data_IF_453331186211
#
_entry.id   IF_453331186211
#
_cell.length_a   1.000
_cell.length_b   1.000
_cell.length_c   1.000
_cell.angle_alpha   90.00
_cell.angle_beta   90.00
_cell.angle_gamma   90.00
#
_symmetry.space_group_name_H-M   'P 1'
#
loop_
_entity.id
_entity.type
_entity.pdbx_description
1 polymer ?
#
# COMPACT_ATOMS: atom_id res chain seq x y z
N UNK A 1 0.63 -50.53 -7.62
CA UNK A 1 0.90 -49.98 -6.07
C UNK A 1 1.48 -48.81 -6.44
N UNK A 2 0.86 -47.44 -6.41
CA UNK A 2 1.52 -46.50 -6.81
C UNK A 2 1.87 -45.52 -5.65
N UNK A 3 3.06 -45.22 -5.47
CA UNK A 3 3.82 -44.34 -4.25
C UNK A 3 2.93 -43.39 -4.02
N UNK A 4 2.31 -42.82 -2.91
CA UNK A 4 1.82 -41.41 -2.80
C UNK A 4 3.37 -40.78 -2.54
N UNK A 5 3.27 -39.53 -3.25
CA UNK A 5 3.77 -38.27 -3.31
C UNK A 5 3.67 -37.78 -1.98
N UNK A 6 4.52 -38.09 -1.17
CA UNK A 6 3.97 -36.89 0.28
C UNK A 6 5.02 -35.37 -0.53
N UNK A 7 3.90 -34.72 -0.70
CA UNK A 7 4.60 -33.20 -1.03
C UNK A 7 4.75 -32.90 0.54
N UNK A 8 5.87 -32.05 0.76
CA UNK A 8 6.05 -31.66 1.81
C UNK A 8 5.66 -29.82 1.72
N UNK A 9 4.26 -29.68 2.11
CA UNK A 9 3.23 -29.07 2.58
C UNK A 9 3.84 -28.40 3.49
N UNK A 10 5.09 -27.28 3.15
CA UNK A 10 5.30 -26.33 4.01
C UNK A 10 4.68 -25.15 3.92
N UNK A 11 3.90 -25.27 4.15
CA UNK A 11 2.74 -23.84 4.85
C UNK A 11 2.99 -23.89 5.87
N UNK A 12 4.23 -22.65 6.50
CA UNK A 12 4.25 -22.76 7.79
C UNK A 12 2.84 -21.63 8.04
N UNK A 13 2.77 -22.40 9.06
CA UNK A 13 1.12 -21.69 9.48
C UNK A 13 1.61 -20.37 10.17
N UNK A 14 1.41 -18.88 9.76
CA UNK A 14 1.46 -18.47 10.52
C UNK A 14 1.41 -18.10 12.10
N UNK A 15 2.41 -18.76 12.44
CA UNK A 15 2.57 -18.49 14.17
C UNK A 15 2.24 -17.33 14.83
N UNK A 16 1.82 -16.15 13.72
CA UNK A 16 1.71 -14.99 14.77
C UNK A 16 0.56 -14.99 16.24
N UNK A 17 1.07 -14.76 17.13
CA UNK A 17 0.99 -14.91 18.40
C UNK A 17 -0.16 -13.40 18.54
N UNK A 18 -1.61 -13.26 18.69
CA UNK A 18 -2.34 -12.22 19.19
C UNK A 18 -1.94 -11.72 20.33
N UNK A 19 -1.20 -11.40 20.52
CA UNK A 19 -1.11 -10.72 22.28
C UNK A 19 -1.60 -9.58 22.25
N UNK A 20 -2.24 -8.80 22.83
CA UNK A 20 -2.83 -7.08 22.73
C UNK A 20 -3.23 -6.52 21.87
N UNK A 21 -3.82 -7.24 21.10
CA UNK A 21 -4.17 -7.05 19.21
C UNK A 21 -2.62 -6.04 18.08
N UNK A 22 -1.69 -6.25 19.65
CA UNK A 22 0.12 -6.02 18.59
C UNK A 22 0.67 -7.84 18.11
N UNK A 23 0.46 -7.86 16.55
CA UNK A 23 1.16 -8.93 16.38
C UNK A 23 2.49 -8.73 16.00
N UNK A 24 2.98 -9.15 17.74
CA UNK A 24 4.24 -9.22 17.55
C UNK A 24 5.45 -10.06 16.87
N UNK A 25 6.07 -9.30 16.07
CA UNK A 25 6.78 -9.85 14.52
C UNK A 25 7.79 -10.89 15.55
N UNK A 26 8.00 -12.27 15.27
CA UNK A 26 9.33 -13.15 15.54
C UNK A 26 10.83 -12.11 15.81
N UNK A 27 11.44 -12.10 16.63
CA UNK A 27 12.59 -12.24 16.12
C UNK A 27 13.61 -12.85 14.82
N UNK A 28 14.54 -12.04 14.38
CA UNK A 28 14.76 -12.73 12.71
C UNK A 28 16.03 -13.41 13.56
N UNK A 29 16.64 -13.23 14.32
CA UNK A 29 17.81 -14.35 14.71
C UNK A 29 17.46 -15.74 15.44
N UNK A 30 15.98 -16.01 15.85
CA UNK A 30 14.89 -17.32 15.99
C UNK A 30 14.43 -17.84 14.79
N UNK A 31 14.91 -17.33 13.96
CA UNK A 31 14.39 -18.19 12.25
C UNK A 31 15.82 -18.65 12.06
N UNK A 32 15.23 -19.93 11.70
CA UNK A 32 15.87 -21.20 10.92
C UNK A 32 16.74 -20.50 9.83
N UNK A 33 18.32 -21.04 9.33
CA UNK A 33 18.56 -20.60 8.46
C UNK A 33 17.94 -20.60 6.75
N UNK A 34 16.72 -22.01 6.79
CA UNK A 34 15.67 -22.30 5.35
C UNK A 34 14.90 -21.12 5.59
N UNK A 35 14.40 -20.36 6.74
CA UNK A 35 13.56 -19.34 6.71
C UNK A 35 14.02 -18.21 6.16
N UNK A 36 15.06 -17.97 6.26
CA UNK A 36 15.85 -16.81 5.79
C UNK A 36 16.17 -16.29 4.39
N UNK A 37 14.69 -16.42 3.83
CA UNK A 37 14.37 -16.01 2.04
C UNK A 37 13.76 -14.95 1.87
N UNK A 38 13.63 -14.29 1.01
CA UNK A 38 12.81 -13.17 0.66
C UNK A 38 11.72 -12.99 0.77
N UNK A 39 10.36 -14.22 0.87
CA UNK A 39 9.68 -14.25 0.96
C UNK A 39 9.23 -14.31 2.49
N UNK A 40 9.44 -14.29 3.85
CA UNK A 40 9.92 -14.66 4.49
C UNK A 40 9.98 -12.94 5.05
N UNK A 41 10.91 -12.21 4.56
CA UNK A 41 11.55 -10.76 4.55
C UNK A 41 10.34 -10.23 3.96
N UNK A 42 9.68 -10.39 2.90
CA UNK A 42 8.14 -9.66 2.29
C UNK A 42 7.06 -9.90 3.20
N UNK A 43 6.96 -10.85 3.88
CA UNK A 43 5.46 -11.10 4.80
C UNK A 43 6.45 -9.95 5.96
N UNK A 44 7.49 -9.75 6.65
CA UNK A 44 7.73 -9.13 7.73
C UNK A 44 7.41 -7.37 7.19
N UNK A 45 7.53 -7.69 6.40
CA UNK A 45 7.46 -5.92 5.79
C UNK A 45 6.45 -5.52 5.57
N UNK A 46 5.35 -6.23 4.94
CA UNK A 46 3.41 -6.51 4.71
C UNK A 46 3.39 -6.27 6.30
N UNK A 47 3.25 -7.15 7.35
CA UNK A 47 3.14 -7.28 8.45
C UNK A 47 3.48 -6.12 9.48
N UNK A 48 4.75 -5.66 9.36
CA UNK A 48 4.98 -4.42 9.89
C UNK A 48 4.25 -2.85 9.52
N UNK A 49 4.18 -3.04 7.97
CA UNK A 49 3.82 -1.72 7.66
C UNK A 49 1.99 -1.60 7.77
N UNK A 50 1.61 -2.92 7.48
CA UNK A 50 0.06 -2.75 7.85
C UNK A 50 -0.40 -2.78 9.29
N UNK A 51 0.41 -3.10 10.39
CA UNK A 51 0.48 -2.88 11.53
C UNK A 51 0.57 -1.28 12.08
N UNK A 52 1.48 -0.58 11.78
CA UNK A 52 1.76 0.85 11.41
C UNK A 52 0.62 1.35 11.05
N UNK A 53 0.18 1.26 9.79
CA UNK A 53 -0.79 2.06 8.64
C UNK A 53 -2.16 1.62 10.11
N UNK A 54 -2.64 0.45 10.46
CA UNK A 54 -3.80 -0.02 11.10
C UNK A 54 -3.54 1.22 12.80
N UNK A 55 -2.14 1.42 13.45
CA UNK A 55 -1.86 1.85 14.50
C UNK A 55 -1.92 3.57 14.08
N UNK A 56 -1.31 4.01 13.23
CA UNK A 56 -2.32 5.40 12.70
C UNK A 56 -3.51 5.81 12.23
N UNK A 57 -4.18 5.15 11.90
CA UNK A 57 -5.64 5.12 11.63
C UNK A 57 -6.13 4.93 13.14
N UNK A 58 -6.12 4.29 14.05
CA UNK A 58 -6.75 4.22 15.20
C UNK A 58 -6.25 5.52 15.71
N UNK A 59 -5.25 5.96 15.91
CA UNK A 59 -5.09 7.33 16.72
C UNK A 59 -5.81 8.96 16.13
N UNK A 60 -6.12 8.43 14.72
CA UNK A 60 -6.74 9.53 13.67
C UNK A 60 -7.85 9.32 14.29
N UNK A 61 -8.63 8.14 14.45
CA UNK A 61 -9.78 8.07 15.17
C UNK A 61 -10.19 8.50 16.45
N UNK A 62 -9.32 8.76 17.28
CA UNK A 62 -9.98 9.63 18.44
C UNK A 62 -9.47 11.15 18.16
N UNK A 63 -9.03 11.44 17.45
CA UNK A 63 -8.73 12.88 16.80
C UNK A 63 -10.21 13.63 16.57
N UNK A 64 -11.12 12.50 15.78
CA UNK A 64 -11.94 12.76 14.87
C UNK A 64 -12.74 12.84 13.70
N UNK A 65 -13.80 12.66 13.64
CA UNK A 65 -13.92 12.61 11.74
C UNK A 65 -13.22 12.98 10.67
N UNK A 66 -13.28 14.52 11.20
CA UNK A 66 -12.77 15.61 10.52
C UNK A 66 -11.42 15.18 9.82
N UNK A 67 -10.79 15.18 11.15
CA UNK A 67 -9.26 15.47 10.84
C UNK A 67 -9.11 14.08 9.97
N UNK A 68 -9.44 12.59 10.37
CA UNK A 68 -9.70 11.61 9.68
C UNK A 68 -9.55 11.68 7.77
N UNK A 69 -10.97 12.30 7.79
CA UNK A 69 -10.94 12.70 6.45
C UNK A 69 -9.65 13.51 6.31
N UNK A 70 -9.49 14.23 6.41
CA UNK A 70 -8.52 15.53 5.68
C UNK A 70 -7.14 14.94 5.78
N UNK A 71 -6.77 13.95 6.47
CA UNK A 71 -5.94 12.88 6.33
C UNK A 71 -5.81 12.05 4.70
N UNK A 72 -7.02 11.26 5.02
CA UNK A 72 -7.09 10.97 3.65
C UNK A 72 -7.45 11.56 2.09
N UNK A 73 -8.15 13.15 2.25
CA UNK A 73 -8.16 13.39 1.31
C UNK A 73 -6.65 14.38 1.05
N UNK A 74 -5.45 14.14 1.99
CA UNK A 74 -3.78 14.65 1.52
C UNK A 74 -2.87 13.44 0.90
N UNK A 75 -3.72 11.99 1.05
CA UNK A 75 -2.76 11.44 0.83
C UNK A 75 -3.58 10.41 -0.63
N UNK A 76 -4.76 10.93 -0.59
CA UNK A 76 -6.01 10.45 -1.72
C UNK A 76 -6.34 12.03 -2.32
N UNK A 77 -5.95 12.65 -3.48
CA UNK A 77 -6.86 14.00 -3.58
C UNK A 77 -8.20 13.16 -4.30
N UNK A 78 -8.17 12.40 -4.77
CA UNK A 78 -9.42 12.07 -5.61
C UNK A 78 -10.66 11.55 -4.35
N UNK A 79 -10.11 11.44 -3.23
CA UNK A 79 -11.53 11.03 -2.12
C UNK A 79 -12.09 11.91 -2.08
N UNK A 80 -11.49 13.41 -2.37
CA UNK A 80 -12.49 14.76 -2.15
C UNK A 80 -13.40 14.03 -3.39
N UNK A 81 -13.29 13.83 -4.75
CA UNK A 81 -14.11 14.07 -5.96
C UNK A 81 -15.11 13.04 -5.34
N UNK A 82 -15.18 12.14 -4.48
CA UNK A 82 -15.94 11.05 -4.38
C UNK A 82 -17.17 11.19 -2.58
N UNK A 83 -16.22 12.46 -1.97
CA UNK A 83 -17.15 12.65 -0.86
C UNK A 83 -17.81 13.91 -1.28
N UNK A 84 -17.58 14.72 -2.43
CA UNK A 84 -18.31 16.09 -2.48
C UNK A 84 -19.48 15.29 -3.51
N UNK A 85 -20.39 15.01 -2.83
CA UNK A 85 -21.20 14.54 -4.24
C UNK A 85 -21.69 15.67 -5.10
N UNK A 86 -21.22 15.30 -6.33
CA UNK A 86 -21.29 16.35 -7.10
C UNK A 86 -23.20 16.82 -7.25
N UNK A 87 -23.25 18.04 -6.86
CA UNK A 87 -24.60 18.42 -6.88
C UNK A 87 -24.94 18.70 -8.19
N UNK A 88 -25.08 18.04 -8.70
CA UNK A 88 -25.96 17.98 -10.41
C UNK A 88 -26.40 18.76 -10.84
N UNK A 89 -26.94 20.19 -9.84
CA UNK A 89 -27.36 21.33 -10.04
C UNK A 89 -26.42 21.63 -10.36
N UNK A 90 -25.52 22.70 -9.90
CA UNK A 90 -24.44 23.50 -10.32
C UNK A 90 -23.61 22.95 -12.04
N UNK A 91 -23.88 22.25 -13.09
CA UNK A 91 -23.77 21.57 -14.64
C UNK A 91 -24.83 22.03 -14.77
N UNK A 92 -26.03 21.86 -14.02
CA UNK A 92 -27.03 21.49 -15.94
C UNK A 92 -27.41 23.04 -15.87
N UNK A 93 -27.14 24.58 -14.99
CA UNK A 93 -27.36 25.55 -15.16
C UNK A 93 -26.45 26.70 -15.63
N UNK A 94 -25.16 26.48 -16.31
CA UNK A 94 -24.74 27.45 -17.21
C UNK A 94 -24.85 27.19 -18.51
N UNK A 95 -26.23 27.90 -18.47
CA UNK A 95 -26.63 28.49 -20.01
C UNK A 95 -25.78 29.03 -20.60
N UNK A 96 -25.62 28.69 -22.01
CA UNK A 96 -24.58 30.08 -22.60
C UNK A 96 -25.42 31.33 -23.09
N UNK A 97 -25.34 32.29 -21.54
CA UNK A 97 -25.19 33.25 -21.76
C UNK A 97 -24.05 34.04 -22.15
N UNK A 98 -23.98 34.21 -23.87
CA UNK A 98 -22.95 34.94 -24.46
C UNK A 98 -23.93 36.55 -23.94
N UNK A 99 -23.32 37.13 -22.71
CA UNK A 99 -23.46 38.74 -22.15
C UNK A 99 -22.23 39.09 -22.79
N UNK A 100 -22.48 39.89 -23.32
CA UNK A 100 -21.73 41.13 -24.11
C UNK A 100 -21.83 42.19 -22.82
N UNK A 101 -21.11 42.15 -22.07
CA UNK A 101 -21.05 43.12 -20.89
C UNK A 101 -19.70 44.00 -21.13
N UNK A 102 -19.92 45.23 -21.21
CA UNK A 102 -18.64 46.19 -21.32
C UNK A 102 -17.74 46.34 -20.09
N UNK A 103 -16.87 46.47 -20.11
CA UNK A 103 -16.03 45.85 -18.70
C UNK A 103 -15.87 47.50 -17.92
N UNK A 104 -16.47 47.41 -17.17
CA UNK A 104 -16.26 48.59 -15.52
C UNK A 104 -15.38 47.82 -14.57
N UNK A 105 -14.23 48.39 -14.83
CA UNK A 105 -13.13 48.10 -13.92
C UNK A 105 -13.47 49.01 -12.16
N UNK A 106 -13.38 47.78 -11.88
CA UNK A 106 -13.87 48.73 -10.32
C UNK A 106 -12.86 47.76 -9.32
N UNK A 107 -12.01 48.59 -8.54
CA UNK A 107 -10.87 47.98 -7.60
C UNK A 107 -11.18 46.89 -6.65
N UNK A 108 -11.83 45.90 -6.76
CA UNK A 108 -11.66 44.73 -6.16
C UNK A 108 -10.68 44.61 -4.77
N UNK A 109 -11.22 45.18 -3.85
CA UNK A 109 -10.11 45.83 -2.24
C UNK A 109 -9.17 44.11 -2.11
N UNK A 110 -8.57 43.58 -2.02
CA UNK A 110 -8.38 42.16 -1.92
C UNK A 110 -7.99 42.35 0.00
N UNK A 111 -9.01 41.94 0.92
CA UNK A 111 -8.51 41.86 1.98
C UNK A 111 -7.64 40.24 2.36
N UNK A 112 -6.50 40.96 2.65
CA UNK A 112 -5.42 39.75 2.54
C UNK A 112 -5.88 39.39 4.09
N UNK A 113 -6.55 37.88 3.95
CA UNK A 113 -6.72 37.06 5.15
C UNK A 113 -5.57 36.64 5.36
N UNK A 114 -5.10 37.28 6.78
CA UNK A 114 -3.66 37.07 7.38
C UNK A 114 -3.79 35.28 7.52
N UNK A 115 -2.95 34.87 6.58
CA UNK A 115 -2.32 33.39 6.65
C UNK A 115 -1.71 33.05 7.96
N UNK A 116 -2.38 32.64 9.21
CA UNK A 116 -1.95 31.95 10.13
C UNK A 116 -1.02 30.81 9.82
N UNK A 117 0.18 31.06 10.27
CA UNK A 117 1.41 30.03 10.02
C UNK A 117 0.97 28.53 10.59
N UNK A 118 1.00 28.03 9.82
CA UNK A 118 1.13 26.13 9.86
C UNK A 118 1.54 25.55 11.15
N UNK A 119 0.82 25.58 12.10
CA UNK A 119 1.24 25.08 13.65
C UNK A 119 2.26 23.63 13.34
N UNK A 120 3.37 23.43 13.76
CA UNK A 120 4.49 22.17 13.38
C UNK A 120 4.32 21.10 14.04
N UNK A 121 2.74 20.50 14.60
CA UNK A 121 3.31 19.43 15.26
C UNK A 121 1.98 18.90 15.52
N UNK A 122 1.57 18.43 14.15
CA UNK A 122 0.32 17.20 14.28
C UNK A 122 0.77 16.15 13.44
N UNK A 123 2.09 15.44 13.91
CA UNK A 123 2.40 13.89 14.07
C UNK A 123 1.85 12.70 13.70
N UNK A 124 0.37 12.82 14.10
CA UNK A 124 -0.67 12.05 13.19
C UNK A 124 -0.97 11.98 12.26
N UNK A 125 -0.69 11.93 11.49
CA UNK A 125 -1.02 11.50 10.16
C UNK A 125 -0.50 10.58 9.28
N UNK A 126 -1.24 9.84 8.83
CA UNK A 126 -1.07 8.43 7.77
C UNK A 126 0.07 8.42 6.87
N UNK A 127 1.63 8.37 7.27
CA UNK A 127 2.33 8.06 6.58
C UNK A 127 2.80 6.95 5.67
N UNK A 128 2.72 7.31 4.01
CA UNK A 128 3.65 6.46 3.45
C UNK A 128 5.18 5.92 3.86
N UNK A 129 5.31 4.77 3.65
CA UNK A 129 6.68 4.13 3.64
C UNK A 129 7.47 4.38 2.48
N UNK A 130 8.86 4.39 2.88
CA UNK A 130 9.88 4.57 1.79
C UNK A 130 10.98 3.34 1.99
N UNK A 131 11.23 3.45 1.13
CA UNK A 131 12.81 1.97 1.42
C UNK A 131 14.07 2.38 2.31
N UNK A 132 14.45 3.63 2.61
CA UNK A 132 14.78 4.25 3.43
C UNK A 132 13.91 4.50 4.92
N UNK A 133 13.04 4.40 4.69
CA UNK A 133 12.03 4.19 6.49
C UNK A 133 12.26 2.79 6.82
N UNK A 134 12.09 1.82 6.08
CA UNK A 134 11.49 -0.01 6.25
C UNK A 134 12.88 -0.13 6.57
N UNK A 135 13.70 0.32 6.14
CA UNK A 135 15.36 -0.03 6.41
C UNK A 135 15.84 0.25 7.79
N UNK A 136 15.57 1.62 8.32
CA UNK A 136 15.53 2.18 9.67
C UNK A 136 15.25 1.62 10.55
N UNK A 137 14.41 1.01 10.61
CA UNK A 137 13.28 0.00 11.32
C UNK A 137 14.53 -1.52 12.13
N UNK A 138 14.99 -1.05 12.84
CA UNK A 138 16.09 -2.34 13.94
C UNK A 138 15.90 -3.67 13.02
N UNK A 139 14.30 -4.48 13.36
CA UNK A 139 14.19 -6.04 13.73
C UNK A 139 13.89 -5.81 11.92
N UNK A 140 13.44 -5.21 10.58
CA UNK A 140 13.73 -5.64 9.45
C UNK A 140 14.92 -5.47 9.21
N UNK A 141 15.78 -4.25 9.15
CA UNK A 141 17.07 -4.08 9.08
C UNK A 141 18.25 -5.22 9.31
N UNK A 142 17.93 -6.00 10.55
CA UNK A 142 18.57 -7.47 11.06
C UNK A 142 18.15 -8.23 10.21
N UNK A 143 16.85 -8.33 9.80
CA UNK A 143 16.26 -9.71 9.10
C UNK A 143 16.63 -9.63 7.28
N UNK A 144 16.72 -8.22 7.00
CA UNK A 144 17.13 -7.97 5.52
C UNK A 144 18.87 -8.61 5.41
N UNK A 145 19.49 -7.85 6.70
CA UNK A 145 20.75 -8.82 6.50
C UNK A 145 20.97 -9.90 6.42
N UNK A 146 20.21 -10.95 7.70
CA UNK A 146 20.26 -12.00 8.13
C UNK A 146 19.87 -13.00 6.53
N UNK A 147 18.73 -12.22 5.85
CA UNK A 147 18.61 -13.17 4.28
C UNK A 147 19.44 -12.41 3.33
N UNK A 148 19.95 -11.37 3.28
CA UNK A 148 21.09 -10.90 2.11
C UNK A 148 22.35 -12.11 1.86
N UNK A 149 22.95 -12.17 3.62
CA UNK A 149 24.17 -13.16 4.32
C UNK A 149 23.24 -13.80 3.90
N UNK A 150 22.20 -14.96 3.79
CA UNK A 150 22.11 -16.37 3.48
C UNK A 150 21.79 -16.59 1.98
N UNK A 151 21.27 -15.60 1.51
CA UNK A 151 21.26 -15.84 -0.25
C UNK A 151 23.07 -15.40 -1.24
N UNK A 152 23.62 -14.52 -0.62
CA UNK A 152 24.98 -14.54 -0.81
C UNK A 152 25.90 -15.79 -0.37
N UNK A 153 25.80 -16.31 0.82
CA UNK A 153 26.13 -17.83 0.97
C UNK A 153 25.89 -19.00 0.19
N UNK A 154 24.44 -18.73 -0.26
CA UNK A 154 24.05 -19.75 -1.45
C UNK A 154 24.86 -19.63 -2.70
N UNK A 155 24.52 -18.39 -3.52
CA UNK A 155 24.90 -18.15 -4.44
C UNK A 155 26.49 -18.54 -4.20
N UNK A 156 27.62 -18.25 -3.74
CA UNK A 156 28.45 -18.37 -3.15
C UNK A 156 29.27 -19.89 -3.55
N UNK A 157 28.37 -20.95 -2.65
CA UNK A 157 27.93 -22.19 -2.54
C UNK A 157 27.84 -22.97 -4.60
N UNK A 158 26.28 -22.33 -4.82
CA UNK A 158 26.27 -22.35 -6.29
C UNK A 158 27.67 -22.68 -7.28
N UNK A 159 28.08 -21.28 -7.11
CA UNK A 159 29.62 -20.83 -7.46
C UNK A 159 30.28 -21.81 -7.22
N UNK A 160 30.85 -21.99 -6.32
CA UNK A 160 31.80 -23.19 -6.09
C UNK A 160 31.89 -24.53 -6.85
N UNK A 161 30.38 -24.92 -6.32
CA UNK A 161 29.73 -26.39 -7.75
C UNK A 161 30.25 -26.19 -9.11
N UNK A 162 29.53 -24.88 -9.41
CA UNK A 162 30.15 -24.64 -11.29
C UNK A 162 31.65 -24.80 -11.38
N UNK A 163 32.55 -24.39 -10.35
CA UNK A 163 33.70 -24.14 -10.69
C UNK A 163 34.26 -25.41 -10.79
N UNK A 164 33.85 -26.39 -9.62
CA UNK A 164 34.63 -27.41 -9.39
C UNK A 164 33.96 -28.49 -10.65
N UNK A 165 32.68 -28.33 -10.98
CA UNK A 165 32.01 -29.26 -11.78
C UNK A 165 32.47 -28.62 -13.72
N UNK A 166 33.47 -28.12 -13.68
CA UNK A 166 33.70 -27.24 -14.48
C UNK A 166 32.72 -26.78 -15.75
N UNK A 167 31.32 -26.37 -14.93
CA UNK A 167 30.37 -25.53 -15.57
C UNK A 167 30.22 -24.32 -15.36
N UNK A 168 31.34 -23.29 -14.92
CA UNK A 168 31.34 -22.37 -14.29
C UNK A 168 31.42 -21.23 -15.84
N UNK A 169 30.39 -20.22 -15.12
CA UNK A 169 30.25 -18.92 -16.26
C UNK A 169 31.67 -18.27 -16.44
N UNK A 170 31.81 -17.45 -17.33
CA UNK A 170 32.50 -16.12 -17.90
C UNK A 170 32.91 -15.61 -16.27
N UNK A 171 31.59 -15.10 -16.31
CA UNK A 171 31.49 -14.05 -14.98
C UNK A 171 31.83 -14.91 -13.46
N UNK A 172 31.67 -16.42 -13.86
CA UNK A 172 32.11 -17.24 -12.13
C UNK A 172 33.36 -16.90 -12.09
N UNK A 173 33.85 -17.04 -12.86
CA UNK A 173 35.77 -17.17 -13.33
C UNK A 173 36.47 -15.89 -13.03
N UNK A 174 35.70 -14.30 -13.18
CA UNK A 174 36.01 -13.19 -13.07
C UNK A 174 35.90 -12.60 -11.97
N UNK A 175 34.45 -13.40 -11.28
CA UNK A 175 34.43 -13.23 -10.06
C UNK A 175 35.85 -13.63 -8.77
N UNK A 176 36.10 -14.82 -9.02
CA UNK A 176 36.82 -15.75 -7.95
C UNK A 176 38.08 -14.86 -8.51
N UNK A 177 38.96 -14.64 -9.67
CA UNK A 177 39.82 -13.58 -9.92
C UNK A 177 40.07 -12.37 -9.22
N UNK A 178 38.80 -11.55 -8.98
CA UNK A 178 38.91 -10.43 -8.61
C UNK A 178 39.01 -10.83 -6.94
N UNK A 179 38.55 -12.02 -6.66
CA UNK A 179 38.81 -11.88 -5.27
C UNK A 179 40.18 -12.24 -5.05
N UNK A 180 40.53 -13.22 -5.59
CA UNK A 180 42.16 -13.39 -5.39
C UNK A 180 43.29 -12.21 -5.57
N UNK A 181 42.61 -11.64 -6.25
CA UNK A 181 43.78 -10.10 -6.24
C UNK A 181 43.57 -9.77 -5.53
N UNK A 182 42.76 -9.32 -4.29
CA UNK A 182 42.00 -8.75 -3.46
C UNK A 182 42.79 -9.50 -2.13
N UNK A 183 43.28 -10.59 -2.17
CA UNK A 183 44.28 -11.64 -1.59
C UNK A 183 42.85 -11.87 -0.30
N UNK A 184 41.82 -11.92 -0.77
CA UNK A 184 40.51 -13.01 0.14
C UNK A 184 40.67 -13.99 0.06
N UNK A 185 41.00 -15.12 1.25
CA UNK A 185 41.09 -15.89 1.04
C UNK A 185 40.02 -17.03 0.56
N UNK A 186 40.40 -18.57 -0.29
CA UNK A 186 39.63 -19.20 -1.12
C UNK A 186 37.88 -19.71 -0.01
N UNK A 187 38.30 -19.43 1.54
CA UNK A 187 37.31 -20.06 2.41
C UNK A 187 36.27 -18.38 2.63
N UNK A 188 37.03 -16.94 2.76
CA UNK A 188 36.11 -16.14 3.20
C UNK A 188 35.31 -15.73 1.50
N UNK A 189 33.95 -15.25 2.48
CA UNK A 189 32.93 -14.93 1.55
C UNK A 189 31.89 -13.70 1.72
N UNK A 190 32.75 -13.42 2.72
CA UNK A 190 32.03 -11.94 3.60
C UNK A 190 31.99 -10.79 2.88
N UNK A 191 30.61 -9.96 2.67
CA UNK A 191 30.82 -9.04 1.51
C UNK A 191 30.81 -7.46 2.52
N UNK A 192 31.34 -6.72 2.14
CA UNK A 192 31.52 -5.43 2.60
C UNK A 192 30.04 -5.14 3.03
N UNK A 193 29.83 -3.99 4.13
CA UNK A 193 29.11 -3.41 4.69
C UNK A 193 28.59 -2.56 3.77
N UNK A 194 28.70 -2.41 2.39
CA UNK A 194 28.68 -1.23 1.44
C UNK A 194 27.95 -1.96 0.28
N UNK A 195 28.18 -2.86 0.14
CA UNK A 195 27.64 -3.84 -0.66
C UNK A 195 26.95 -4.33 0.19
N UNK A 196 26.49 -5.12 1.01
CA UNK A 196 25.32 -4.86 1.98
C UNK A 196 24.49 -4.77 1.82
N UNK A 197 24.26 -3.35 1.99
CA UNK A 197 23.34 -2.11 1.98
C UNK A 197 23.03 -2.06 0.65
N UNK A 198 22.96 -1.95 -0.53
CA UNK A 198 23.21 -2.10 -2.01
C UNK A 198 22.01 -3.46 -1.98
N UNK A 199 22.89 -4.54 -1.69
CA UNK A 199 21.90 -5.72 -1.27
C UNK A 199 20.57 -5.53 -0.96
N UNK A 200 20.41 -4.95 0.31
CA UNK A 200 19.20 -4.77 1.34
C UNK A 200 18.24 -3.90 0.66
N UNK A 201 18.80 -3.10 -0.41
CA UNK A 201 17.98 -1.90 -0.42
C UNK A 201 17.10 -2.24 -1.50
N UNK A 202 18.56 -3.32 -2.47
CA UNK A 202 17.70 -4.38 -3.48
C UNK A 202 16.53 -4.68 -3.47
N UNK A 203 16.69 -5.87 -1.93
CA UNK A 203 16.17 -7.09 -1.52
C UNK A 203 14.46 -5.78 -1.09
N UNK A 204 14.80 -4.74 -0.68
CA UNK A 204 13.56 -4.08 0.15
C UNK A 204 13.12 -3.46 -1.23
N UNK A 205 13.28 -3.10 -2.32
CA UNK A 205 12.78 -2.37 -3.54
C UNK A 205 11.68 -3.80 -4.10
N UNK A 206 12.53 -5.17 -4.10
CA UNK A 206 12.27 -5.87 -5.04
C UNK A 206 10.72 -6.73 -4.37
N UNK A 207 11.06 -6.59 -2.90
CA UNK A 207 9.65 -7.10 -1.70
C UNK A 207 8.67 -6.36 -2.13
N UNK A 208 8.84 -4.80 -1.92
CA UNK A 208 7.97 -3.71 -2.07
C UNK A 208 7.02 -3.88 -3.69
N UNK A 209 8.13 -4.16 -4.37
CA UNK A 209 7.44 -4.28 -5.33
C UNK A 209 6.74 -5.49 -6.06
N UNK A 210 6.63 -6.68 -5.16
CA UNK A 210 6.11 -7.93 -5.53
C UNK A 210 4.95 -7.94 -4.58
N UNK A 211 4.52 -7.00 -3.54
CA UNK A 211 3.52 -6.68 -2.40
C UNK A 211 2.53 -5.64 -3.57
N UNK A 212 3.34 -5.13 -3.78
CA UNK A 212 2.16 -4.14 -4.93
C UNK A 212 1.44 -4.58 -6.27
N UNK A 213 2.57 -5.83 -6.52
CA UNK A 213 1.87 -6.57 -8.08
C UNK A 213 0.64 -7.27 -7.69
N UNK A 214 0.53 -7.77 -5.78
CA UNK A 214 -0.51 -8.53 -5.33
C UNK A 214 -1.52 -7.98 -5.63
N UNK A 215 -1.90 -6.35 -5.09
CA UNK A 215 -2.38 -5.68 -5.09
C UNK A 215 -2.53 -5.18 -3.44
N UNK A 216 -1.60 -5.70 -2.76
CA UNK A 216 -1.43 -5.21 -0.89
C UNK A 216 -1.03 -4.16 -0.49
N UNK A 217 -0.47 -3.54 -1.82
CA UNK A 217 0.16 -1.96 -1.83
C UNK A 217 -0.24 -1.24 -2.48
N UNK A 218 -0.55 0.31 -2.02
CA UNK A 218 -0.47 1.58 -3.02
C UNK A 218 0.57 2.52 -2.92
N UNK A 219 1.19 2.88 -4.29
CA UNK A 219 1.74 4.49 -4.42
C UNK A 219 1.30 5.07 -4.01
N UNK A 220 1.95 5.76 -3.42
CA UNK A 220 1.49 7.37 -2.86
C UNK A 220 2.33 8.39 -3.50
N UNK A 221 1.81 9.74 -3.88
CA UNK A 221 2.83 10.64 -4.28
C UNK A 221 3.32 11.62 -3.70
N UNK A 222 4.73 11.97 -3.05
CA UNK A 222 4.77 12.88 -1.98
C UNK A 222 4.76 14.24 -2.84
N UNK A 223 3.58 15.54 -2.52
CA UNK A 223 4.02 16.69 -2.81
C UNK A 223 4.82 17.25 -1.71
N UNK A 224 6.53 17.43 -2.47
CA UNK A 224 7.34 17.80 -2.03
C UNK A 224 6.87 19.55 -2.14
N UNK A 225 7.04 20.17 -1.94
CA UNK A 225 6.80 21.62 -1.75
C UNK A 225 8.14 22.32 -1.49
N UNK A 226 8.90 22.25 -3.41
CA UNK A 226 9.75 23.64 -3.68
C UNK A 226 11.44 22.80 -3.40
N UNK A 227 11.39 21.91 -4.35
CA UNK A 227 12.97 21.96 -5.10
C UNK A 227 12.68 21.81 -6.67
N UNK A 228 13.27 22.48 -7.33
CA UNK A 228 13.13 22.85 -8.75
C UNK A 228 13.51 21.11 -9.69
N UNK A 229 14.52 20.71 -8.84
CA UNK A 229 15.10 19.44 -9.95
C UNK A 229 15.05 18.32 -9.23
N UNK A 230 14.13 18.09 -8.65
CA UNK A 230 14.01 16.82 -7.77
C UNK A 230 12.91 15.83 -8.07
N UNK A 231 13.69 14.71 -8.37
CA UNK A 231 12.82 12.86 -8.27
C UNK A 231 11.54 12.96 -7.97
N UNK A 232 10.41 12.67 -8.37
CA UNK A 232 9.40 12.44 -7.83
C UNK A 232 9.76 11.05 -6.44
N UNK A 233 9.22 11.53 -5.19
CA UNK A 233 9.28 10.56 -4.45
C UNK A 233 8.22 10.33 -4.26
N UNK A 234 7.90 8.62 -4.17
CA UNK A 234 6.70 7.99 -3.96
C UNK A 234 7.12 7.27 -2.64
N UNK A 235 6.04 7.06 -2.30
CA UNK A 235 5.59 6.36 -0.50
C UNK A 235 4.77 5.06 -1.26
N UNK A 236 4.79 4.25 -0.25
CA UNK A 236 4.02 3.29 -0.51
C UNK A 236 3.08 2.93 1.01
N UNK A 237 1.81 2.38 0.51
CA UNK A 237 0.82 2.51 1.47
C UNK A 237 0.43 1.18 1.28
N UNK A 238 0.12 0.03 2.90
CA UNK A 238 -0.77 -1.02 2.47
C UNK A 238 -1.97 -0.54 2.42
N UNK A 239 -2.75 -1.36 1.58
CA UNK A 239 -4.37 -1.62 1.90
C UNK A 239 -5.33 -2.31 3.49
N UNK A 240 -4.88 -2.33 4.61
CA UNK A 240 -5.50 -3.32 5.82
C UNK A 240 -7.10 -2.85 4.92
N UNK A 241 -7.72 -3.86 5.63
CA UNK A 241 -9.57 -3.35 5.69
C UNK A 241 -9.92 -2.19 6.16
N UNK A 242 -9.59 -1.71 7.26
CA UNK A 242 -9.62 -0.29 7.75
C UNK A 242 -9.39 0.46 7.02
N UNK A 243 -8.67 0.95 5.91
CA UNK A 243 -8.23 2.37 5.61
C UNK A 243 -8.97 1.86 4.05
N UNK A 244 -8.88 0.27 3.77
CA UNK A 244 -9.72 0.41 2.31
C UNK A 244 -11.16 0.36 2.52
N UNK A 245 -11.76 0.04 3.22
CA UNK A 245 -12.97 0.63 3.81
C UNK A 245 -13.83 1.59 4.05
N UNK A 246 -12.62 2.64 4.79
CA UNK A 246 -12.76 3.81 4.77
C UNK A 246 -13.13 4.71 3.40
N UNK A 247 -12.18 4.35 2.34
CA UNK A 247 -11.90 4.98 0.60
C UNK A 247 -13.31 5.00 0.32
N UNK A 248 -14.03 3.18 0.34
CA UNK A 248 -15.11 2.93 -0.49
C UNK A 248 -16.33 3.18 0.48
N UNK A 249 -16.48 4.28 1.59
CA UNK A 249 -17.60 4.26 1.55
C UNK A 249 -18.30 5.27 1.28
N UNK A 250 -17.84 6.55 0.65
CA UNK A 250 -18.23 7.29 0.11
C UNK A 250 -19.20 6.89 -1.55
N UNK A 251 -17.88 5.94 -2.06
CA UNK A 251 -18.41 5.71 -3.29
C UNK A 251 -19.97 5.01 -2.79
N UNK A 252 -20.17 4.18 -1.71
CA UNK A 252 -21.32 3.53 -1.68
C UNK A 252 -22.70 4.60 -1.13
N UNK A 253 -22.33 5.54 -0.10
CA UNK A 253 -23.02 6.25 -0.51
C UNK A 253 -23.46 7.03 -1.72
N UNK A 254 -22.43 7.19 -2.41
CA UNK A 254 -22.60 8.03 -3.57
C UNK A 254 -23.49 6.99 -4.18
N UNK A 255 -23.45 6.07 -4.16
CA UNK A 255 -24.32 5.03 -5.56
C UNK A 255 -25.28 5.00 -4.72
N UNK A 256 -25.85 4.58 -3.30
CA UNK A 256 -26.76 4.57 -2.56
C UNK A 256 -27.57 5.95 -3.19
N UNK A 257 -27.65 7.46 -3.16
CA UNK A 257 -28.11 8.08 -3.41
C UNK A 257 -28.89 8.71 -4.64
N UNK A 258 -27.53 7.71 -5.39
CA UNK A 258 -27.78 7.81 -7.36
C UNK A 258 -28.57 6.66 -7.67
N UNK A 259 -28.81 5.81 -7.12
CA UNK A 259 -30.11 4.66 -7.00
C UNK A 259 -31.65 4.81 -6.45
N UNK A 260 -31.32 5.70 -5.50
CA UNK A 260 -32.92 6.23 -5.00
C UNK A 260 -33.07 6.99 -5.43
N UNK A 261 -32.28 7.91 -6.41
CA UNK A 261 -33.12 8.85 -7.01
C UNK A 261 -33.36 8.65 -8.66
N UNK A 262 -32.83 7.41 -9.12
CA UNK A 262 -32.72 6.77 -10.66
C UNK A 262 -34.44 6.11 -10.79
N UNK A 263 -34.85 6.15 -12.14
CA UNK A 263 -35.79 5.93 -11.72
C UNK A 263 -35.42 4.02 -12.80
N UNK A 264 -34.79 2.94 -12.24
CA UNK A 264 -34.92 1.66 -12.61
C UNK A 264 -35.95 0.88 -13.20
N UNK A 265 -35.77 0.29 -13.91
CA UNK A 265 -36.60 -0.74 -14.12
C UNK A 265 -36.72 -2.08 -13.47
N UNK A 266 -38.45 -2.75 -13.42
CA UNK A 266 -38.37 -3.48 -11.81
C UNK A 266 -38.06 -4.79 -12.45
N UNK A 267 -36.68 -5.05 -13.36
CA UNK A 267 -36.35 -5.98 -13.93
C UNK A 267 -34.90 -6.11 -13.81
N UNK A 268 -34.37 -4.79 -13.62
CA UNK A 268 -32.74 -4.59 -13.13
C UNK A 268 -32.36 -5.33 -11.46
N UNK A 269 -31.82 -5.86 -11.52
CA UNK A 269 -30.72 -6.34 -10.68
C UNK A 269 -30.51 -5.60 -9.43
N UNK A 270 -30.00 -4.47 -9.92
CA UNK A 270 -29.44 -2.90 -9.19
C UNK A 270 -30.51 -2.42 -8.39
N UNK A 271 -31.84 -2.28 -8.91
CA UNK A 271 -32.73 -2.46 -7.83
C UNK A 271 -32.79 -2.68 -7.01
N UNK A 272 -32.64 -3.84 -6.32
CA UNK A 272 -32.77 -4.49 -5.10
C UNK A 272 -31.79 -4.67 -4.26
N UNK A 273 -30.47 -5.01 -5.19
CA UNK A 273 -29.30 -5.20 -4.87
C UNK A 273 -28.39 -4.37 -4.23
N UNK A 274 -27.21 -4.78 -3.03
CA UNK A 274 -26.28 -3.59 -3.33
C UNK A 274 -25.51 -3.47 -3.83
N UNK A 275 -24.40 -2.21 -4.08
CA UNK A 275 -23.06 -2.14 -5.05
C UNK A 275 -22.22 -3.29 -4.63
N UNK A 276 -22.22 -4.47 -5.50
CA UNK A 276 -21.27 -5.52 -5.63
C UNK A 276 -19.61 -5.55 -5.65
N UNK A 277 -19.43 -6.00 -5.03
CA UNK A 277 -17.00 -6.13 -5.13
C UNK A 277 -16.70 -5.43 -6.59
N UNK A 278 -17.51 -6.30 -7.90
CA UNK A 278 -16.67 -6.21 -9.09
C UNK A 278 -17.35 -4.43 -9.69
N UNK A 279 -18.17 -3.75 -8.60
CA UNK A 279 -18.62 -2.62 -9.06
C UNK A 279 -17.62 -1.97 -8.13
N UNK A 280 -17.54 -1.77 -7.19
CA UNK A 280 -16.67 -1.16 -6.02
C UNK A 280 -15.13 -0.80 -6.48
N UNK A 281 -14.38 -2.48 -7.43
CA UNK A 281 -13.21 -2.35 -7.88
C UNK A 281 -13.37 -1.52 -9.12
N UNK A 282 -14.15 -1.66 -9.58
CA UNK A 282 -14.46 -1.14 -10.98
C UNK A 282 -14.44 0.66 -11.21
N UNK A 283 -14.96 1.44 -9.57
CA UNK A 283 -15.25 2.51 -9.07
C UNK A 283 -13.58 3.21 -8.99
N UNK A 284 -12.73 1.96 -7.63
CA UNK A 284 -11.47 2.32 -7.26
C UNK A 284 -10.33 2.48 -8.29
N UNK A 285 -10.59 1.05 -9.61
CA UNK A 285 -9.93 1.35 -11.19
C UNK A 285 -9.95 2.65 -11.50
N UNK A 286 -11.01 3.05 -11.79
CA UNK A 286 -11.51 4.28 -12.12
C UNK A 286 -10.66 5.78 -11.26
N UNK A 287 -9.82 5.54 -10.36
CA UNK A 287 -9.66 6.70 -9.16
C UNK A 287 -8.20 6.95 -9.93
N UNK A 288 -8.14 8.29 -9.62
CA UNK A 288 -6.78 8.63 -10.23
C UNK A 288 -6.50 8.62 -11.69
N UNK A 289 -5.66 9.31 -12.20
CA UNK A 289 -4.55 8.76 -13.36
C UNK A 289 -3.18 8.48 -13.46
N UNK A 290 -3.37 7.19 -12.57
CA UNK A 290 -1.65 7.45 -12.21
C UNK A 290 -1.40 5.70 -12.35
N UNK A 291 -2.93 5.19 -12.47
CA UNK A 291 -3.11 3.64 -12.36
C UNK A 291 -2.61 2.62 -11.24
N UNK A 292 -2.68 3.47 -9.85
CA UNK A 292 -2.19 2.85 -8.48
C UNK A 292 -3.31 2.02 -8.06
N UNK A 293 -4.65 1.97 -8.47
CA UNK A 293 -5.75 1.28 -8.31
C UNK A 293 -5.63 0.14 -9.12
N UNK A 294 -4.77 0.18 -10.27
CA UNK A 294 -5.12 -1.37 -11.45
C UNK A 294 -4.83 -2.50 -10.62
N UNK A 295 -4.38 -2.87 -9.90
CA UNK A 295 -3.94 -4.56 -9.10
C UNK A 295 -4.80 -4.11 -7.64
N UNK A 296 -5.47 -3.21 -7.46
CA UNK A 296 -6.48 -3.89 -5.92
C UNK A 296 -7.34 -4.91 -6.82
N UNK A 297 -7.28 -6.26 -6.16
CA UNK A 297 -8.66 -6.83 -6.43
C UNK A 297 -9.96 -7.38 -5.73
N UNK A 298 -10.22 -8.17 -6.13
CA UNK A 298 -11.59 -8.49 -5.68
C UNK A 298 -11.47 -8.57 -4.27
N UNK A 299 -10.85 -9.72 -3.81
CA UNK A 299 -10.63 -10.39 -2.50
C UNK A 299 -10.06 -9.39 -1.63
N UNK A 300 -9.39 -8.05 -2.07
CA UNK A 300 -9.07 -7.16 -1.30
C UNK A 300 -10.26 -6.01 -0.54
N UNK A 301 -11.26 -5.94 -1.59
CA UNK A 301 -12.56 -5.21 -1.38
C UNK A 301 -13.70 -6.07 -0.82
N UNK A 302 -13.77 -7.27 -1.28
CA UNK A 302 -14.58 -8.33 -0.03
C UNK A 302 -13.82 -8.47 1.29
N UNK A 303 -12.62 -8.28 1.15
CA UNK A 303 -11.87 -8.43 3.02
C UNK A 303 -12.27 -7.59 3.87
N UNK A 304 -12.52 -5.91 2.87
CA UNK A 304 -12.72 -4.96 3.75
C UNK A 304 -14.45 -4.67 4.04
N UNK A 305 -15.31 -5.29 3.12
CA UNK A 305 -16.66 -5.12 3.03
C UNK A 305 -17.09 -5.99 4.17
N UNK A 306 -16.35 -7.29 4.25
CA UNK A 306 -16.76 -8.19 5.77
C UNK A 306 -16.34 -7.70 6.77
N UNK A 307 -14.79 -7.44 7.00
CA UNK A 307 -14.89 -6.19 8.23
C UNK A 307 -16.32 -4.91 8.52
N UNK A 308 -16.16 -4.30 7.25
CA UNK A 308 -17.39 -3.67 7.55
C UNK A 308 -18.66 -3.94 8.00
N UNK A 309 -19.38 -5.17 7.61
CA UNK A 309 -20.02 -5.62 8.04
C UNK A 309 -20.54 -6.25 9.76
N UNK A 310 -18.94 -6.71 10.31
CA UNK A 310 -18.78 -7.38 11.49
C UNK A 310 -18.45 -5.82 12.33
N UNK A 311 -18.08 -4.74 12.02
CA UNK A 311 -18.16 -3.70 12.34
C UNK A 311 -19.34 -2.63 12.14
N UNK A 312 -20.22 -3.36 11.85
CA UNK A 312 -21.89 -2.75 11.58
C UNK A 312 -21.95 -1.37 10.92
N UNK A 313 -20.67 -1.46 9.65
CA UNK A 313 -20.69 -0.09 9.23
C UNK A 313 -20.84 -0.38 7.76
N UNK A 314 -21.10 -0.99 7.45
CA UNK A 314 -22.00 -1.57 5.90
C UNK A 314 -22.72 -3.14 6.45
N UNK A 315 -23.86 -3.07 5.53
CA UNK A 315 -24.85 -4.26 5.32
C UNK A 315 -24.99 -5.16 4.14
N UNK A 316 -25.00 -6.04 4.42
CA UNK A 316 -25.05 -7.08 2.76
C UNK A 316 -26.27 -6.89 2.40
N UNK A 317 -26.92 -6.61 1.37
CA UNK A 317 -28.29 -6.33 0.86
C UNK A 317 -28.22 -7.17 -0.54
N UNK A 318 -28.60 -8.21 -0.41
CA UNK A 318 -28.80 -8.99 -1.79
C UNK A 318 -27.51 -9.30 -2.48
N UNK A 319 -26.82 -9.27 -3.16
CA UNK A 319 -25.77 -9.44 -3.87
C UNK A 319 -24.69 -8.89 -3.38
N UNK A 320 -24.80 -7.17 -2.95
CA UNK A 320 -23.75 -6.27 -2.35
C UNK A 320 -23.87 -5.54 -0.98
N UNK A 321 -23.70 -4.42 -0.62
CA UNK A 321 -23.35 -4.42 0.07
C UNK A 321 -23.59 -2.53 0.19
N UNK A 322 -24.32 -2.20 1.69
CA UNK A 322 -24.55 -0.52 1.56
C UNK A 322 -24.12 -0.24 2.91
N UNK A 323 -24.28 1.19 3.20
CA UNK A 323 -23.62 1.41 4.56
C UNK A 323 -24.73 1.78 5.40
N UNK A 324 -24.63 1.32 6.70
CA UNK A 324 -25.74 1.92 7.48
C UNK A 324 -25.82 2.88 7.94
N UNK A 325 -27.10 3.60 7.68
CA UNK A 325 -27.71 4.95 7.70
C UNK A 325 -27.05 4.86 9.56
N UNK A 326 -27.04 6.44 9.54
CA UNK A 326 -26.27 6.74 11.30
C UNK A 326 -25.33 6.57 11.65
N UNK A 327 -24.40 5.77 11.25
CA UNK A 327 -22.96 5.14 11.46
C UNK A 327 -21.82 5.89 10.88
N UNK A 328 -22.06 6.90 9.81
CA UNK A 328 -20.69 7.63 9.35
C UNK A 328 -20.14 8.59 9.61
#
# INVERSE_FOLDING_TARGET
MWSDSIDPSSEAVSELGIENDELKLRDPSRLRPSQLTDRTFRQYVLDYMTQETIKSLRANGTAGPSDYGRALQRLFPEYVASSKGKSKADLVFKTSERDNTPDLDTPRMFRRRNSKHPSPALESSIQPFTVPSLLLVPHLAELAILVVESEVRKEERRRRRRIRDRVARPQDLQIEQERCSKGLDKKEWRISDAERQVKMVRLAKWVIKNIAEEGCLVQIRFEMRHSQDQDIEYGFLPLPPQLLLSLLIPHLQMEQVTRKNTFMRKTDPRRTDGMTVVELVGRLRCWGEEGRWERVGEWKVEEAVQWGEEMGLVEKVGKGWWTVEGKG
#
